data_IF_509048426869
#
_entry.id   IF_509048426869
#
_cell.length_a   1.000
_cell.length_b   1.000
_cell.length_c   1.000
_cell.angle_alpha   90.00
_cell.angle_beta   90.00
_cell.angle_gamma   90.00
#
_symmetry.space_group_name_H-M   'P 1'
#
loop_
_entity.id
_entity.type
_entity.pdbx_description
1 polymer ?
#
# COMPACT_ATOMS: atom_id res chain seq x y z
N UNK A 1 -16.17 -40.05 -10.78
CA UNK A 1 -16.88 -38.58 -10.58
C UNK A 1 -17.30 -38.34 -9.33
N UNK A 2 -17.59 -39.19 -8.37
CA UNK A 2 -17.85 -39.06 -7.11
C UNK A 2 -16.83 -38.55 -6.14
N UNK A 3 -15.70 -38.86 -6.42
CA UNK A 3 -14.45 -38.27 -5.35
C UNK A 3 -14.16 -36.41 -6.04
N UNK A 4 -14.80 -36.35 -6.73
CA UNK A 4 -14.41 -34.67 -7.26
C UNK A 4 -15.67 -33.84 -6.86
N UNK A 5 -16.81 -34.34 -6.43
CA UNK A 5 -17.90 -33.97 -5.99
C UNK A 5 -17.92 -33.75 -4.58
N UNK A 6 -17.14 -34.32 -3.85
CA UNK A 6 -16.86 -34.87 -2.20
C UNK A 6 -15.60 -33.51 -1.84
N UNK A 7 -14.45 -33.77 -2.42
CA UNK A 7 -13.76 -32.09 -2.44
C UNK A 7 -13.96 -30.96 -2.33
N UNK A 8 -15.41 -31.10 -3.62
CA UNK A 8 -15.96 -29.58 -3.98
C UNK A 8 -16.59 -28.99 -2.46
N UNK A 9 -17.36 -30.16 -1.84
CA UNK A 9 -18.62 -30.37 -0.79
C UNK A 9 -17.69 -29.77 0.50
N UNK A 10 -16.37 -30.02 0.92
CA UNK A 10 -15.45 -29.98 1.88
C UNK A 10 -14.87 -28.46 1.75
N UNK A 11 -14.77 -27.97 1.06
CA UNK A 11 -14.21 -26.65 0.40
C UNK A 11 -15.63 -25.62 0.83
N UNK A 12 -16.13 -26.16 0.65
CA UNK A 12 -17.52 -25.05 1.44
C UNK A 12 -17.74 -24.91 2.48
N UNK A 13 -17.00 -25.94 3.37
CA UNK A 13 -17.53 -25.58 4.64
C UNK A 13 -16.17 -24.91 5.75
N UNK A 14 -16.05 -24.49 5.02
CA UNK A 14 -14.43 -23.45 5.94
C UNK A 14 -14.37 -22.29 5.31
N UNK A 15 -15.48 -21.55 4.68
CA UNK A 15 -15.58 -20.39 5.03
C UNK A 15 -16.70 -19.88 6.34
N UNK A 16 -16.12 -18.70 6.37
CA UNK A 16 -16.05 -18.44 8.02
C UNK A 16 -17.46 -17.82 8.49
N UNK A 17 -18.41 -18.03 9.20
CA UNK A 17 -19.50 -17.71 9.48
C UNK A 17 -19.25 -16.39 10.42
N UNK A 18 -18.53 -16.12 11.10
CA UNK A 18 -18.08 -14.69 12.03
C UNK A 18 -16.73 -14.66 12.04
N UNK A 19 -16.54 -13.67 12.49
CA UNK A 19 -15.25 -12.82 12.79
C UNK A 19 -15.02 -11.45 13.29
N UNK A 20 -14.36 -11.12 14.09
CA UNK A 20 -14.15 -9.59 14.94
C UNK A 20 -13.95 -8.34 13.54
N UNK A 21 -13.03 -8.24 12.62
CA UNK A 21 -12.59 -7.39 11.94
C UNK A 21 -12.87 -8.07 10.28
N UNK A 22 -13.70 -6.95 9.37
CA UNK A 22 -13.80 -7.70 8.16
C UNK A 22 -13.10 -6.51 7.45
N UNK A 23 -11.87 -6.46 6.84
CA UNK A 23 -11.31 -5.57 6.16
C UNK A 23 -11.69 -5.78 4.36
N UNK A 24 -12.13 -4.82 3.38
CA UNK A 24 -13.09 -5.00 2.17
C UNK A 24 -11.81 -4.59 1.58
N UNK A 25 -11.19 -5.21 0.73
CA UNK A 25 -10.38 -4.17 -0.73
C UNK A 25 -8.86 -5.24 -0.31
N UNK A 26 -8.40 -6.03 -1.16
CA UNK A 26 -6.92 -6.35 -1.00
C UNK A 26 -6.17 -5.95 -1.67
N UNK A 27 -6.07 -4.31 -2.11
CA UNK A 27 -5.22 -3.55 -2.28
C UNK A 27 -4.24 -2.92 -1.10
N UNK A 28 -3.08 -1.78 -1.35
CA UNK A 28 -1.83 -1.64 -0.73
C UNK A 28 -2.96 -1.11 0.37
N UNK A 29 -4.09 -0.85 0.50
CA UNK A 29 -4.39 -0.22 2.06
C UNK A 29 -4.99 -1.16 2.90
N UNK A 30 -5.76 -2.19 1.82
CA UNK A 30 -6.23 -3.47 2.74
C UNK A 30 -4.85 -4.06 3.37
N UNK A 31 -4.28 -4.28 2.33
CA UNK A 31 -3.07 -5.34 2.58
C UNK A 31 -2.30 -4.61 4.10
N UNK A 32 -2.30 -3.01 3.98
CA UNK A 32 -1.25 -2.07 4.96
C UNK A 32 -1.71 -2.15 6.09
N UNK A 33 -3.58 -2.20 6.12
CA UNK A 33 -4.51 -2.36 7.34
C UNK A 33 -4.30 -3.50 8.06
N UNK A 34 -4.67 -4.78 7.30
CA UNK A 34 -4.57 -5.99 7.96
C UNK A 34 -2.92 -5.92 8.38
N UNK A 35 -1.93 -6.06 8.24
CA UNK A 35 -0.74 -5.74 8.66
C UNK A 35 -0.27 -5.19 9.79
N UNK A 36 -0.99 -3.99 10.00
CA UNK A 36 -0.66 -2.98 10.85
C UNK A 36 -1.66 -3.50 11.99
N UNK A 37 -2.95 -3.76 11.87
CA UNK A 37 -3.81 -4.62 12.89
C UNK A 37 -3.44 -5.79 13.24
N UNK A 38 -3.08 -6.54 12.11
CA UNK A 38 -2.41 -8.52 13.11
C UNK A 38 -0.78 -7.69 14.05
N UNK A 39 0.04 -6.84 13.81
CA UNK A 39 1.05 -6.30 14.01
C UNK A 39 0.63 -6.01 15.54
N UNK A 40 -0.61 -4.98 15.96
CA UNK A 40 -0.55 -4.40 17.31
C UNK A 40 -1.63 -5.78 17.83
N UNK A 41 -1.67 -6.68 17.48
CA UNK A 41 -2.52 -8.22 18.65
C UNK A 41 -3.67 -8.12 18.36
N UNK A 42 -4.19 -7.50 16.94
CA UNK A 42 -5.65 -7.60 16.62
C UNK A 42 -6.14 -9.32 15.88
N UNK A 43 -7.03 -9.98 16.60
CA UNK A 43 -7.53 -11.41 16.38
C UNK A 43 -8.55 -11.24 15.87
N UNK A 44 -8.89 -12.84 14.44
CA UNK A 44 -9.94 -12.46 14.19
C UNK A 44 -10.64 -11.44 12.99
N UNK A 45 -9.11 -11.59 12.10
CA UNK A 45 -9.33 -10.68 11.03
C UNK A 45 -8.87 -11.46 9.81
N UNK A 46 -10.44 -10.66 9.32
CA UNK A 46 -10.70 -11.35 7.65
C UNK A 46 -10.32 -10.09 6.85
N UNK A 47 -9.64 -10.48 5.59
CA UNK A 47 -9.89 -9.52 4.20
C UNK A 47 -9.94 -10.40 3.06
N UNK A 48 -11.15 -9.59 2.71
CA UNK A 48 -11.96 -9.98 1.46
C UNK A 48 -11.37 -8.93 0.04
N UNK A 49 -11.18 -10.07 -1.05
CA UNK A 49 -11.02 -9.10 -1.94
C UNK A 49 -11.84 -9.88 -3.36
N UNK A 50 -12.92 -9.06 -3.83
CA UNK A 50 -13.45 -9.43 -4.51
C UNK A 50 -12.77 -10.37 -6.01
N UNK A 51 -11.45 -10.18 -6.20
CA UNK A 51 -11.06 -10.68 -7.41
C UNK A 51 -9.69 -10.87 -6.60
N UNK A 52 -8.32 -10.58 -7.27
CA UNK A 52 -7.25 -11.34 -7.09
C UNK A 52 -6.69 -9.91 -6.01
N UNK A 53 -5.65 -10.39 -5.03
CA UNK A 53 -5.06 -9.17 -4.18
C UNK A 53 -4.11 -8.37 -5.64
N UNK A 54 -4.33 -7.11 -5.59
CA UNK A 54 -3.53 -6.31 -5.95
C UNK A 54 -4.35 -5.80 -7.26
N UNK A 55 -5.43 -6.64 -8.02
CA UNK A 55 -5.89 -6.40 -9.12
C UNK A 55 -6.50 -4.88 -9.35
N UNK A 56 -6.98 -4.08 -8.72
CA UNK A 56 -7.11 -3.01 -8.93
C UNK A 56 -6.26 -2.28 -8.73
N UNK A 57 -6.22 -0.82 -8.46
CA UNK A 57 -5.34 0.47 -8.57
C UNK A 57 -3.95 -0.12 -8.35
N UNK A 58 -3.73 -1.02 -7.52
CA UNK A 58 -2.07 -0.98 -6.80
C UNK A 58 -1.25 -1.74 -8.24
N UNK A 59 -1.64 -2.41 -8.35
CA UNK A 59 -0.46 -3.00 -9.68
C UNK A 59 -0.22 -1.63 -10.49
N UNK A 60 -0.94 -0.49 -10.54
CA UNK A 60 -0.99 0.36 -12.08
C UNK A 60 0.10 1.46 -11.29
N UNK A 61 -0.18 1.73 -10.04
CA UNK A 61 0.92 2.61 -9.53
C UNK A 61 2.43 2.69 -10.58
N UNK A 62 2.91 3.92 -10.45
CA UNK A 62 4.38 4.24 -10.47
C UNK A 62 5.04 3.58 -9.28
N UNK A 63 4.42 3.41 -8.33
CA UNK A 63 5.73 3.00 -7.98
C UNK A 63 6.93 3.83 -6.68
N UNK A 64 6.87 4.80 -7.06
CA UNK A 64 7.71 5.83 -6.78
C UNK A 64 7.59 5.87 -5.18
N UNK A 65 8.28 6.05 -4.23
CA UNK A 65 8.05 6.63 -2.55
C UNK A 65 9.04 7.59 -2.41
N UNK A 66 7.86 8.60 -2.30
CA UNK A 66 8.93 10.00 -2.60
C UNK A 66 8.47 10.21 -0.88
N UNK A 67 9.40 10.34 -0.15
CA UNK A 67 9.40 11.04 1.09
C UNK A 67 8.98 12.22 1.30
N UNK A 68 9.18 13.48 0.49
CA UNK A 68 9.36 15.21 1.33
C UNK A 68 7.40 15.01 0.55
N UNK A 69 6.99 15.84 1.28
CA UNK A 69 5.20 16.22 1.15
C UNK A 69 4.84 17.68 1.65
N UNK A 70 3.80 18.15 0.88
CA UNK A 70 4.06 19.77 2.09
C UNK A 70 3.61 20.08 2.96
N UNK A 71 3.18 18.74 4.05
CA UNK A 71 3.03 18.88 5.12
C UNK A 71 3.97 18.61 5.94
N UNK A 72 3.98 18.58 7.25
CA UNK A 72 5.00 17.97 7.68
C UNK A 72 3.74 16.30 8.38
N UNK A 73 2.92 16.45 8.66
CA UNK A 73 2.18 14.98 8.67
C UNK A 73 2.49 13.89 7.35
N UNK A 74 1.97 14.53 6.54
CA UNK A 74 2.22 13.96 5.26
C UNK A 74 3.43 12.91 4.91
N UNK A 75 4.09 14.05 5.41
CA UNK A 75 5.80 13.52 5.31
C UNK A 75 5.94 12.70 6.59
N UNK A 76 6.08 12.99 7.33
CA UNK A 76 6.11 11.47 8.48
C UNK A 76 5.62 10.32 8.22
N UNK A 77 4.34 10.62 7.64
CA UNK A 77 3.61 9.04 7.22
C UNK A 77 4.35 8.50 6.21
N UNK A 78 5.02 9.11 4.94
CA UNK A 78 5.49 8.52 3.80
C UNK A 78 7.24 8.07 4.53
N UNK A 79 7.70 8.70 5.26
CA UNK A 79 8.79 8.07 5.74
C UNK A 79 8.81 7.05 6.44
N UNK A 80 7.36 6.58 7.96
CA UNK A 80 7.35 5.35 7.95
C UNK A 80 6.96 4.52 6.96
N UNK A 81 6.45 4.55 5.93
CA UNK A 81 6.04 4.35 4.77
C UNK A 81 8.01 3.48 3.93
N UNK A 82 9.05 4.68 3.91
CA UNK A 82 9.84 4.22 3.51
C UNK A 82 10.57 3.27 4.74
N UNK A 83 10.42 3.54 6.09
CA UNK A 83 10.79 2.92 6.63
C UNK A 83 10.19 1.18 6.73
N UNK A 84 9.35 1.22 6.41
CA UNK A 84 8.48 0.02 6.75
C UNK A 84 9.18 -0.89 5.20
N UNK A 85 9.17 -0.78 3.87
CA UNK A 85 9.49 -0.96 2.87
C UNK A 85 11.07 -1.59 2.78
N UNK A 86 11.52 -0.69 3.41
CA UNK A 86 13.16 -0.86 3.41
C UNK A 86 13.73 -2.17 4.10
N UNK A 87 12.34 -2.66 5.41
CA UNK A 87 13.01 -3.64 6.14
C UNK A 87 11.73 -5.04 5.74
N UNK A 88 10.95 -4.62 5.28
CA UNK A 88 9.35 -5.27 4.92
C UNK A 88 10.41 -7.08 4.67
N UNK A 89 11.49 -7.02 3.50
CA UNK A 89 11.97 -7.92 3.02
C UNK A 89 12.66 -8.83 4.07
N UNK A 90 13.50 -8.13 4.88
CA UNK A 90 14.11 -8.77 5.74
C UNK A 90 13.19 -9.91 7.20
N UNK A 91 12.02 -8.78 7.37
CA UNK A 91 10.74 -9.36 8.16
C UNK A 91 10.10 -10.37 7.49
N UNK A 92 10.22 -10.63 6.31
CA UNK A 92 9.22 -11.68 5.93
C UNK A 92 9.60 -12.58 5.26
N UNK A 93 10.87 -12.79 4.30
CA UNK A 93 11.42 -13.14 3.02
C UNK A 93 10.93 -13.12 1.93
N UNK A 94 9.87 -12.29 1.98
CA UNK A 94 9.75 -11.94 0.48
C UNK A 94 9.81 -10.41 -0.26
N UNK A 95 10.67 -10.73 -1.00
CA UNK A 95 11.21 -9.32 -1.88
C UNK A 95 10.15 -8.52 -2.13
N UNK A 96 10.42 -6.99 -1.89
CA UNK A 96 9.37 -5.79 -2.45
C UNK A 96 9.56 -5.15 -3.31
N UNK A 97 11.46 -5.98 -3.71
CA UNK A 97 11.41 -4.69 -5.33
C UNK A 97 11.70 -3.75 -4.57
N UNK A 98 12.02 -3.27 -3.26
CA UNK A 98 12.47 -1.72 -2.66
C UNK A 98 14.09 -1.69 -3.19
N UNK A 99 14.55 -0.24 -4.12
CA UNK A 99 15.34 0.12 -3.94
C UNK A 99 15.56 1.97 -3.70
N UNK A 100 16.55 2.06 -3.07
CA UNK A 100 16.72 3.15 -2.67
C UNK A 100 17.57 4.05 -3.97
N UNK A 101 16.46 4.67 -4.98
CA UNK A 101 16.85 4.85 -5.91
C UNK A 101 17.66 6.53 -6.19
N UNK A 102 16.84 7.26 -5.26
CA UNK A 102 16.62 8.83 -4.77
C UNK A 102 15.53 9.19 -5.66
N UNK A 103 15.02 10.63 -5.86
CA UNK A 103 14.36 11.07 -6.77
C UNK A 103 14.99 12.36 -7.36
N UNK A 104 14.62 12.55 -8.17
CA UNK A 104 15.03 14.14 -9.22
C UNK A 104 13.38 15.15 -8.81
N UNK A 105 13.46 16.89 -8.75
CA UNK A 105 12.68 17.43 -9.01
C UNK A 105 13.28 18.57 -9.95
N UNK A 106 12.99 18.35 -10.76
CA UNK A 106 13.31 19.30 -11.68
C UNK A 106 12.86 20.67 -12.20
N UNK A 107 12.66 21.41 -12.51
CA UNK A 107 12.51 23.46 -12.83
C UNK A 107 12.67 23.46 -14.61
N UNK A 108 11.94 23.90 -14.93
CA UNK A 108 12.35 24.50 -15.94
C UNK A 108 11.54 26.05 -16.32
N UNK A 109 10.94 26.58 -15.03
CA UNK A 109 11.43 27.70 -14.90
C UNK A 109 11.26 28.37 -13.77
N UNK A 110 11.46 29.45 -13.18
CA UNK A 110 11.68 30.50 -11.71
C UNK A 110 10.86 30.39 -10.56
N UNK A 111 9.75 29.84 -11.22
CA UNK A 111 8.90 29.78 -9.81
C UNK A 111 9.14 28.43 -9.37
N UNK A 112 9.16 27.60 -10.21
CA UNK A 112 9.11 26.25 -10.24
C UNK A 112 10.53 25.85 -8.56
N UNK A 113 11.80 26.78 -9.76
CA UNK A 113 13.14 26.70 -9.23
C UNK A 113 12.97 26.87 -7.92
N UNK A 114 11.93 28.13 -7.82
CA UNK A 114 11.94 28.45 -6.11
C UNK A 114 11.29 27.71 -5.16
N UNK A 115 10.40 26.84 -5.64
CA UNK A 115 9.44 25.75 -4.55
C UNK A 115 10.12 24.99 -4.36
N UNK A 116 11.08 24.50 -5.25
CA UNK A 116 11.94 22.88 -5.03
C UNK A 116 13.17 23.45 -4.02
N UNK A 117 13.34 24.70 -4.44
CA UNK A 117 14.58 25.36 -3.60
C UNK A 117 13.45 24.96 -2.13
N UNK A 118 12.88 25.53 -1.91
CA UNK A 118 11.64 25.85 -0.79
C UNK A 118 11.53 24.29 0.09
N UNK A 119 11.34 23.44 -0.41
CA UNK A 119 11.09 22.19 -0.41
C UNK A 119 12.62 21.29 0.03
N UNK A 120 13.51 21.87 -0.75
CA UNK A 120 14.91 21.09 -0.33
C UNK A 120 15.25 21.57 1.00
N UNK A 121 14.83 23.11 1.52
CA UNK A 121 15.05 23.82 2.73
C UNK A 121 14.23 22.88 3.92
N UNK A 122 12.79 22.97 3.35
CA UNK A 122 12.26 22.61 4.51
C UNK A 122 12.67 21.12 4.89
N UNK A 123 13.11 20.32 3.90
CA UNK A 123 13.52 18.91 3.99
C UNK A 123 14.57 18.26 5.03
N UNK A 124 15.55 19.36 5.28
CA UNK A 124 16.15 19.47 6.81
C UNK A 124 16.08 19.46 7.72
N UNK A 125 15.01 20.06 7.85
CA UNK A 125 13.98 20.10 9.03
C UNK A 125 13.52 18.65 9.62
N UNK A 126 13.17 17.50 8.49
CA UNK A 126 12.38 16.14 8.49
C UNK A 126 13.75 14.94 8.36
N UNK A 127 15.18 15.68 8.33
CA UNK A 127 16.28 14.89 7.94
C UNK A 127 16.06 14.01 7.01
N UNK A 128 15.47 14.56 6.04
CA UNK A 128 15.28 14.03 4.54
C UNK A 128 16.87 14.84 3.63
N UNK A 129 17.69 14.38 3.17
CA UNK A 129 18.60 14.89 3.14
C UNK A 129 18.42 15.63 1.28
N UNK A 130 17.72 16.27 0.95
CA UNK A 130 17.32 16.78 -0.11
C UNK A 130 18.11 18.10 -0.23
N UNK A 131 18.88 18.13 -1.64
CA UNK A 131 20.17 18.98 -1.84
C UNK A 131 19.71 19.69 -3.49
N UNK A 132 19.63 21.03 -3.87
CA UNK A 132 20.03 21.49 -4.68
C UNK A 132 21.39 20.76 -5.69
N UNK A 133 20.78 20.22 -6.61
CA UNK A 133 22.14 19.76 -7.41
C UNK A 133 22.02 20.58 -9.17
N UNK A 134 23.17 20.50 -9.41
CA UNK A 134 23.26 21.24 -10.98
C UNK A 134 22.19 20.67 -12.32
N UNK A 135 22.22 20.80 -13.36
CA UNK A 135 21.07 20.15 -14.57
C UNK A 135 22.18 19.05 -14.88
N UNK A 136 23.36 19.36 -15.31
CA UNK A 136 24.76 18.43 -15.46
C UNK A 136 24.46 17.05 -14.35
N UNK A 137 24.52 17.47 -13.14
CA UNK A 137 24.51 16.35 -12.09
C UNK A 137 23.27 15.40 -11.99
N UNK A 138 22.04 16.14 -12.35
CA UNK A 138 20.87 15.81 -12.21
C UNK A 138 20.88 15.03 -13.99
N UNK A 139 20.94 14.92 -14.83
CA UNK A 139 21.47 14.54 -16.03
C UNK A 139 22.23 13.08 -15.63
N UNK A 140 23.69 13.31 -15.42
CA UNK A 140 24.30 12.23 -14.56
C UNK A 140 23.54 11.07 -14.08
N UNK A 141 22.44 11.61 -12.83
CA UNK A 141 21.73 10.59 -12.82
C UNK A 141 20.74 10.03 -13.25
N UNK A 142 20.32 10.39 -14.35
CA UNK A 142 19.43 10.30 -15.37
C UNK A 142 19.68 10.26 -16.59
N UNK A 143 20.45 10.37 -17.05
CA UNK A 143 21.24 10.13 -19.25
C UNK A 143 20.03 10.32 -20.19
N UNK A 144 18.45 9.90 -20.30
CA UNK A 144 17.43 10.20 -20.97
C UNK A 144 17.04 11.53 -21.21
N UNK A 145 17.41 11.92 -19.44
CA UNK A 145 16.47 13.38 -19.83
C UNK A 145 17.29 14.42 -20.39
N UNK A 146 15.94 15.24 -21.36
CA UNK A 146 16.70 16.37 -21.97
C UNK A 146 16.60 17.13 -21.02
N UNK A 147 17.88 18.14 -20.62
CA UNK A 147 18.46 19.20 -19.84
C UNK A 147 18.11 20.58 -20.66
N UNK A 148 18.33 20.81 -21.81
CA UNK A 148 18.16 22.14 -22.58
C UNK A 148 17.48 23.22 -21.70
N UNK A 149 16.65 23.02 -21.62
CA UNK A 149 15.28 23.69 -21.06
C UNK A 149 15.16 24.01 -19.78
N UNK A 150 15.91 23.26 -18.38
CA UNK A 150 16.06 22.69 -16.81
C UNK A 150 16.75 24.10 -16.96
N UNK A 151 16.29 24.57 -15.67
CA UNK A 151 17.00 25.93 -14.63
C UNK A 151 17.83 25.46 -13.38
N UNK A 152 17.40 23.96 -12.92
CA UNK A 152 17.68 23.48 -11.76
C UNK A 152 17.23 22.06 -11.87
N UNK A 153 17.56 21.85 -10.62
CA UNK A 153 16.83 20.18 -9.71
C UNK A 153 17.57 20.28 -8.26
N UNK A 154 16.53 19.41 -7.68
CA UNK A 154 16.93 19.27 -5.90
C UNK A 154 16.89 17.30 -6.54
N UNK A 155 18.10 16.81 -5.49
CA UNK A 155 17.92 15.59 -5.60
C UNK A 155 17.85 15.10 -4.07
N UNK A 156 16.67 13.84 -3.87
CA UNK A 156 16.40 13.17 -2.67
C UNK A 156 17.03 11.72 -2.91
N UNK A 157 17.93 11.50 -1.72
CA UNK A 157 18.52 10.46 -2.15
C UNK A 157 17.90 9.49 -1.53
N UNK A 158 17.43 9.06 -0.22
CA UNK A 158 16.26 8.10 0.52
C UNK A 158 15.08 7.95 0.01
N UNK A 159 15.11 8.85 -1.17
CA UNK A 159 13.96 8.10 -1.87
C UNK A 159 13.81 6.82 -2.79
N UNK A 160 12.71 6.37 -3.03
CA UNK A 160 12.72 4.87 -3.68
C UNK A 160 11.54 4.36 -4.38
N UNK A 161 12.05 3.41 -4.79
CA UNK A 161 10.97 2.90 -5.34
C UNK A 161 10.46 0.93 -4.89
N UNK A 162 9.48 0.61 -5.47
CA UNK A 162 8.77 -0.85 -4.96
C UNK A 162 8.19 -1.45 -6.49
N UNK A 163 8.05 -2.74 -5.67
CA UNK A 163 7.21 -3.66 -7.21
C UNK A 163 6.04 -3.78 -6.22
N UNK A 164 4.79 -2.72 -6.58
CA UNK A 164 3.73 -2.78 -5.34
C UNK A 164 2.43 -4.04 -5.25
N UNK A 165 2.69 -4.83 -5.99
CA UNK A 165 2.12 -6.12 -5.79
C UNK A 165 3.37 -7.13 -4.93
N UNK A 166 4.15 -6.93 -4.75
CA UNK A 166 5.33 -8.09 -3.79
C UNK A 166 5.07 -6.93 -2.87
N UNK A 167 5.03 -5.88 -2.36
CA UNK A 167 5.01 -5.57 -1.04
C UNK A 167 3.74 -6.01 -0.13
N UNK A 168 2.30 -5.57 -1.17
CA UNK A 168 1.23 -6.54 -0.58
C UNK A 168 1.62 -8.39 -0.33
N UNK A 169 2.07 -8.52 -1.07
CA UNK A 169 2.57 -9.89 -0.93
C UNK A 169 3.36 -10.41 0.12
N UNK A 170 4.13 -9.39 0.35
CA UNK A 170 5.35 -9.62 1.66
C UNK A 170 3.97 -9.13 3.31
N UNK A 171 3.13 -7.81 2.99
CA UNK A 171 2.27 -7.52 4.07
C UNK A 171 1.31 -8.62 4.44
N UNK A 172 0.79 -8.94 3.55
CA UNK A 172 -0.29 -10.27 3.55
C UNK A 172 0.50 -11.41 4.25
N UNK A 173 1.86 -11.89 3.74
CA UNK A 173 2.48 -12.97 4.12
C UNK A 173 2.78 -12.88 5.53
N UNK A 174 3.24 -11.69 6.20
CA UNK A 174 3.80 -11.47 7.86
C UNK A 174 2.06 -11.19 8.22
N UNK A 175 1.19 -11.00 7.77
CA UNK A 175 -0.27 -10.96 8.09
C UNK A 175 -1.26 -12.39 8.57
N UNK A 176 -0.55 -13.20 7.78
CA UNK A 176 -1.11 -14.62 7.47
C UNK A 176 -0.23 -15.16 8.66
N UNK A 177 0.93 -15.20 8.75
CA UNK A 177 1.58 -15.78 9.77
C UNK A 177 1.04 -15.13 11.35
N UNK A 178 0.32 -14.27 11.75
CA UNK A 178 -0.31 -13.78 12.88
C UNK A 178 -1.46 -13.97 12.63
N UNK A 179 -1.77 -15.24 11.67
CA UNK A 179 -3.60 -16.03 11.41
C UNK A 179 -4.95 -14.69 11.01
N UNK A 180 -4.24 -13.99 10.39
CA UNK A 180 -4.60 -13.44 9.07
C UNK A 180 -5.66 -14.29 7.99
N UNK A 181 -6.81 -14.34 8.06
CA UNK A 181 -7.40 -15.05 6.70
C UNK A 181 -7.97 -14.27 5.72
N UNK A 182 -7.68 -14.63 4.14
CA UNK A 182 -7.77 -14.05 3.03
C UNK A 182 -8.47 -14.95 2.64
N UNK A 183 -9.28 -14.25 1.60
CA UNK A 183 -10.60 -14.80 0.75
C UNK A 183 -10.19 -14.14 0.14
N UNK A 184 -10.35 -14.47 -2.00
CA UNK A 184 -10.17 -13.51 -3.07
C UNK A 184 -11.01 -13.90 -3.28
N UNK A 185 -11.46 -13.64 -4.53
CA UNK A 185 -12.39 -14.47 -5.42
C UNK A 185 -13.99 -14.33 -4.99
N UNK A 186 -14.19 -13.53 -3.98
CA UNK A 186 -14.98 -12.88 -2.92
C UNK A 186 -15.51 -11.44 -2.53
N UNK A 187 -16.63 -11.06 -3.18
CA UNK A 187 -17.01 -9.73 -3.91
C UNK A 187 -18.29 -9.61 -2.54
N UNK A 188 -17.96 -8.89 -1.96
CA UNK A 188 -18.99 -7.70 -1.03
C UNK A 188 -19.83 -7.48 -1.54
N UNK A 189 -21.06 -8.00 -1.37
CA UNK A 189 -22.70 -7.70 -2.10
C UNK A 189 -23.54 -6.78 -1.37
N UNK A 190 -23.31 -6.72 0.19
CA UNK A 190 -24.09 -5.84 1.07
C UNK A 190 -23.39 -5.74 2.52
N UNK A 191 -23.70 -4.98 2.86
CA UNK A 191 -23.56 -4.39 4.67
C UNK A 191 -24.60 -4.60 5.26
N UNK A 192 -24.92 -5.73 6.49
CA UNK A 192 -26.16 -5.47 7.28
C UNK A 192 -25.84 -4.93 8.67
N UNK A 193 -26.91 -4.07 9.06
CA UNK A 193 -26.58 -2.92 10.04
C UNK A 193 -28.16 -3.72 11.08
N UNK A 194 -27.78 -3.52 12.38
CA UNK A 194 -28.66 -3.57 13.44
C UNK A 194 -28.38 -2.84 14.51
N UNK A 195 -29.27 -2.13 15.13
CA UNK A 195 -29.68 -0.91 15.99
C UNK A 195 -28.55 0.36 15.44
N UNK A 196 -28.12 0.63 14.73
CA UNK A 196 -27.00 1.28 14.00
C UNK A 196 -25.38 0.89 14.17
N UNK A 197 -25.69 -0.21 14.23
CA UNK A 197 -23.98 -1.03 14.04
C UNK A 197 -24.07 -1.50 12.96
N UNK A 198 -22.83 -2.29 12.71
CA UNK A 198 -22.66 -3.01 11.25
C UNK A 198 -22.97 -4.80 12.23
N UNK A 199 -23.46 -5.35 11.96
CA UNK A 199 -23.62 -6.92 12.32
C UNK A 199 -23.34 -7.91 11.23
N UNK A 200 -22.88 -7.69 10.24
CA UNK A 200 -22.78 -8.66 8.91
C UNK A 200 -22.45 -8.01 7.75
N UNK A 201 -21.91 -8.81 6.87
CA UNK A 201 -21.69 -8.66 5.47
C UNK A 201 -22.09 -9.55 4.34
N UNK A 202 -22.88 -9.35 3.55
CA UNK A 202 -22.85 -10.76 2.76
C UNK A 202 -21.93 -10.47 1.31
N UNK A 203 -21.69 -11.79 0.87
CA UNK A 203 -20.34 -11.97 0.08
C UNK A 203 -21.28 -13.28 -0.98
N UNK A 204 -20.51 -12.87 -1.97
CA UNK A 204 -20.93 -14.31 -3.09
C UNK A 204 -20.75 -15.75 -2.37
N UNK A 205 -20.11 -15.75 -1.15
CA UNK A 205 -19.68 -17.32 -0.67
C UNK A 205 -20.58 -17.54 0.63
N UNK A 206 -21.60 -16.13 0.92
CA UNK A 206 -22.30 -16.57 2.29
C UNK A 206 -22.55 -15.09 3.09
N UNK A 207 -23.02 -15.25 4.57
CA UNK A 207 -23.43 -14.45 5.09
C UNK A 207 -21.94 -14.28 6.20
N UNK A 208 -21.26 -13.35 6.52
CA UNK A 208 -20.80 -13.38 7.99
C UNK A 208 -20.42 -12.21 8.41
N UNK A 209 -21.16 -12.95 10.06
CA UNK A 209 -20.89 -11.76 10.92
C UNK A 209 -20.04 -10.86 11.37
N UNK A 210 -20.13 -10.27 12.21
CA UNK A 210 -18.72 -9.00 12.69
C UNK A 210 -18.83 -8.10 13.74
N UNK A 211 -18.09 -7.61 14.07
CA UNK A 211 -18.24 -6.46 14.28
C UNK A 211 -18.09 -4.68 13.91
N UNK A 212 -16.94 -5.26 13.48
CA UNK A 212 -16.45 -4.10 12.86
C UNK A 212 -15.80 -4.38 10.73
N UNK A 213 -16.20 -2.78 10.19
CA UNK A 213 -15.61 -3.38 8.61
C UNK A 213 -14.98 -1.72 8.64
N UNK A 214 -13.55 -2.40 8.19
CA UNK A 214 -12.90 -1.40 7.55
C UNK A 214 -12.77 -1.70 5.66
N UNK A 215 -13.60 -0.70 5.41
CA UNK A 215 -13.31 -0.34 4.03
C UNK A 215 -12.28 0.62 3.20
N UNK A 216 -11.68 -0.51 2.43
CA UNK A 216 -10.55 -0.14 1.83
C UNK A 216 -10.78 -0.71 0.46
N UNK A 217 -11.96 -0.50 -0.15
CA UNK A 217 -12.61 -0.56 -1.78
C UNK A 217 -12.38 0.92 -2.62
N UNK A 218 -11.72 1.70 -2.27
CA UNK A 218 -11.57 3.21 -2.77
C UNK A 218 -12.67 3.88 -3.78
N UNK A 219 -12.71 3.93 -4.94
CA UNK A 219 -13.79 4.24 -5.60
C UNK A 219 -14.80 3.01 -6.08
N UNK A 220 -15.04 1.95 -5.41
CA UNK A 220 -15.52 0.86 -5.69
C UNK A 220 -16.16 0.46 -5.09
N UNK A 221 -16.71 1.43 -4.01
CA UNK A 221 -17.25 0.87 -2.82
C UNK A 221 -18.42 0.95 -2.91
N UNK A 222 -19.28 0.89 -3.48
CA UNK A 222 -20.57 1.17 -4.16
C UNK A 222 -21.47 -0.05 -3.63
#
# INVERSE_FOLDING_TARGET
MFHYYIRRFKLINNFPKQTNIIIIGGGIMGCSTAYHLMKNGCKDVILLERAKLTSGTTWHSAAQVRQLRSSESLTRIVQNSVNLYSNLEEETGQATGWKETGSLSIANNQDRLTHIRRQASLSKAFGIGAEEITVRKASEKWPLMRIDDLMGAVFSPTDGRVNPSDVCTALVKASKSRGLKVFEDTPVTGISTRNGRVSAIQTSKGLISCDKIINCARMWXX
#
